data_IF_545886264623
#
_entry.id   IF_545886264623
#
_cell.length_a   1.000
_cell.length_b   1.000
_cell.length_c   1.000
_cell.angle_alpha   90.00
_cell.angle_beta   90.00
_cell.angle_gamma   90.00
#
_symmetry.space_group_name_H-M   'P 1'
#
loop_
_entity.id
_entity.type
_entity.pdbx_description
1 polymer ?
#
# COMPACT_ATOMS: atom_id res chain seq x y z
N UNK A 1 20.79 18.93 12.45
CA UNK A 1 19.79 18.28 12.02
C UNK A 1 18.68 19.43 11.46
N UNK A 2 18.82 19.96 10.35
CA UNK A 2 17.21 20.64 10.23
C UNK A 2 16.07 19.86 10.48
N UNK A 3 15.43 21.01 11.08
CA UNK A 3 14.46 20.75 11.75
C UNK A 3 13.00 20.02 11.47
N UNK A 4 13.02 20.70 9.70
CA UNK A 4 12.10 19.73 8.69
C UNK A 4 12.56 17.91 8.92
N UNK A 5 13.69 17.90 8.59
CA UNK A 5 13.97 16.42 8.45
C UNK A 5 13.53 15.55 9.73
N UNK A 6 13.95 16.15 10.95
CA UNK A 6 13.60 15.30 12.10
C UNK A 6 12.26 15.57 12.51
N UNK A 7 11.23 15.67 11.74
CA UNK A 7 10.04 15.71 11.51
C UNK A 7 9.57 14.88 10.71
N UNK A 8 10.32 14.53 9.48
CA UNK A 8 10.00 13.77 8.44
C UNK A 8 10.18 12.48 8.87
N UNK A 9 11.48 12.53 9.37
CA UNK A 9 11.59 11.13 10.46
C UNK A 9 10.81 10.53 11.13
N UNK A 10 10.45 11.38 12.27
CA UNK A 10 9.78 11.17 12.89
C UNK A 10 8.01 10.13 12.58
N UNK A 11 7.55 11.11 11.58
CA UNK A 11 6.41 10.61 11.04
C UNK A 11 6.19 9.21 10.39
N UNK A 12 7.57 8.98 9.66
CA UNK A 12 7.94 7.73 8.67
C UNK A 12 8.42 6.64 10.04
N UNK A 13 8.41 6.60 11.26
CA UNK A 13 9.45 6.08 12.18
C UNK A 13 8.04 4.94 12.33
N UNK A 14 7.05 5.47 12.72
CA UNK A 14 6.11 4.16 13.06
C UNK A 14 5.52 3.08 11.74
N UNK A 15 5.65 3.87 10.37
CA UNK A 15 5.73 2.91 9.37
C UNK A 15 6.23 2.25 8.85
N UNK A 16 7.89 2.55 8.94
CA UNK A 16 8.93 1.75 9.01
C UNK A 16 9.14 0.46 10.34
N UNK A 17 8.59 0.33 11.53
CA UNK A 17 8.45 -0.17 12.41
C UNK A 17 7.37 -1.32 11.80
N UNK A 18 6.32 -0.62 11.55
CA UNK A 18 4.77 -1.31 11.08
C UNK A 18 5.50 -2.47 9.82
N UNK A 19 6.19 -1.79 8.84
CA UNK A 19 6.59 -2.91 8.35
C UNK A 19 7.44 -3.64 8.16
N UNK A 20 8.45 -3.82 9.01
CA UNK A 20 9.28 -4.68 10.27
C UNK A 20 8.08 -5.77 10.72
N UNK A 21 7.82 -5.39 11.26
CA UNK A 21 6.71 -5.95 12.14
C UNK A 21 6.10 -7.38 11.02
N UNK A 22 5.12 -6.41 10.41
CA UNK A 22 4.44 -7.61 9.35
C UNK A 22 5.49 -8.79 8.68
N UNK A 23 6.79 -8.04 8.40
CA UNK A 23 7.68 -9.17 8.11
C UNK A 23 8.36 -10.18 9.13
N UNK A 24 8.39 -9.68 10.12
CA UNK A 24 8.67 -10.67 11.14
C UNK A 24 7.44 -11.56 11.46
N UNK A 25 6.30 -11.44 11.12
CA UNK A 25 5.18 -11.97 11.62
C UNK A 25 4.75 -13.29 10.53
N UNK A 26 5.27 -12.77 9.52
CA UNK A 26 5.21 -13.81 7.48
C UNK A 26 5.94 -14.58 8.52
N UNK A 27 7.89 -14.12 8.41
CA UNK A 27 9.07 -15.07 9.05
C UNK A 27 8.76 -15.86 9.83
N UNK A 28 7.69 -15.95 11.11
CA UNK A 28 7.35 -16.58 12.13
C UNK A 28 6.27 -17.40 12.04
N UNK A 29 5.83 -17.54 10.61
CA UNK A 29 4.41 -18.12 10.60
C UNK A 29 3.28 -17.67 11.09
N UNK A 30 3.22 -17.11 11.60
CA UNK A 30 2.07 -16.16 12.29
C UNK A 30 1.33 -15.28 11.46
N UNK A 31 0.15 -14.87 11.79
CA UNK A 31 -1.23 -14.03 10.66
C UNK A 31 -0.36 -12.69 10.66
N UNK A 32 0.87 -12.68 9.93
CA UNK A 32 0.82 -11.43 9.01
C UNK A 32 -0.29 -10.69 8.57
N UNK A 33 -1.23 -11.52 7.78
CA UNK A 33 -2.76 -10.70 7.30
C UNK A 33 -3.04 -9.51 8.02
N UNK A 34 -3.75 -10.30 9.23
CA UNK A 34 -4.00 -9.65 10.39
C UNK A 34 -2.88 -8.16 10.84
N UNK A 35 -2.29 -8.78 11.12
CA UNK A 35 -1.00 -7.64 11.70
C UNK A 35 -0.84 -6.98 10.26
N UNK A 36 -1.29 -6.87 9.20
CA UNK A 36 -1.32 -6.04 7.81
C UNK A 36 -2.33 -4.93 8.25
N UNK A 37 -3.77 -5.95 7.98
CA UNK A 37 -5.04 -4.96 8.17
C UNK A 37 -4.68 -4.06 9.40
N UNK A 38 -4.20 -4.62 10.54
CA UNK A 38 -4.21 -3.50 11.85
C UNK A 38 -3.53 -2.48 12.03
N UNK A 39 -2.43 -2.71 11.10
CA UNK A 39 -1.33 -1.62 10.93
C UNK A 39 -1.97 -0.46 9.99
N UNK A 40 -2.41 -0.96 9.09
CA UNK A 40 -3.26 -0.12 7.91
C UNK A 40 -4.34 0.73 8.90
N UNK A 41 -5.29 0.04 9.44
CA UNK A 41 -6.19 0.87 9.73
C UNK A 41 -5.86 1.70 11.49
N UNK A 42 -4.63 1.97 11.68
CA UNK A 42 -4.04 2.90 12.31
C UNK A 42 -3.34 4.06 11.30
N UNK A 43 -2.83 3.51 10.49
CA UNK A 43 -2.01 4.88 9.65
C UNK A 43 -2.80 5.18 8.22
N UNK A 44 -4.25 4.43 8.18
CA UNK A 44 -5.17 5.34 7.30
C UNK A 44 -6.12 5.17 8.12
N UNK A 45 -6.78 6.34 7.20
CA UNK A 45 -8.21 7.30 8.24
C UNK A 45 -9.21 5.92 7.53
N UNK A 46 -9.52 5.25 6.94
CA UNK A 46 -10.43 4.12 6.67
C UNK A 46 -11.90 3.94 7.12
N UNK A 47 -11.91 4.41 8.71
CA UNK A 47 -12.98 4.53 9.72
C UNK A 47 -13.14 6.21 9.54
N UNK A 48 -12.56 6.76 9.35
CA UNK A 48 -13.04 8.60 9.51
C UNK A 48 -13.33 9.46 8.26
N UNK A 49 -12.81 9.05 6.79
CA UNK A 49 -13.04 9.80 6.28
C UNK A 49 -13.20 8.37 4.61
N UNK A 50 -13.62 8.93 4.04
CA UNK A 50 -14.11 8.14 2.42
C UNK A 50 -12.50 8.55 2.00
N UNK A 51 -11.98 7.30 2.01
CA UNK A 51 -10.57 7.09 1.32
C UNK A 51 -10.62 6.94 -0.38
N UNK A 52 -9.67 8.39 -0.57
CA UNK A 52 -10.03 8.58 -2.18
C UNK A 52 -9.25 7.89 -3.46
N UNK A 53 -8.25 6.76 -2.50
CA UNK A 53 -7.18 6.00 -2.97
C UNK A 53 -7.62 4.73 -2.67
N UNK A 54 -8.30 4.03 -3.50
CA UNK A 54 -8.91 2.63 -4.49
C UNK A 54 -8.02 2.66 -4.98
N UNK A 55 -6.81 1.76 -4.92
CA UNK A 55 -5.37 1.22 -6.16
C UNK A 55 -6.52 0.66 -7.36
N UNK A 56 -6.42 1.07 -8.49
CA UNK A 56 -7.45 0.12 -9.24
C UNK A 56 -7.11 -0.91 -9.64
N UNK A 57 -7.91 -1.71 -8.80
CA UNK A 57 -7.40 -3.11 -8.79
C UNK A 57 -7.87 -3.41 -10.01
N UNK A 58 -7.07 -3.57 -11.07
CA UNK A 58 -7.33 -3.73 -12.48
C UNK A 58 -7.43 -5.14 -12.17
N UNK A 59 -8.73 -6.08 -12.36
CA UNK A 59 -8.89 -7.28 -12.20
C UNK A 59 -8.54 -7.77 -13.53
N UNK A 60 -7.81 -9.06 -13.47
CA UNK A 60 -6.69 -10.14 -14.18
C UNK A 60 -7.62 -10.20 -15.59
N UNK A 61 -7.55 -9.39 -16.64
CA UNK A 61 -6.98 -9.51 -17.99
C UNK A 61 -6.46 -8.50 -19.01
N UNK A 62 -5.19 -8.44 -18.98
CA UNK A 62 -4.14 -7.82 -19.70
C UNK A 62 -3.80 -8.55 -21.17
N UNK A 63 -4.78 -9.55 -21.56
CA UNK A 63 -4.45 -10.30 -22.74
C UNK A 63 -5.62 -9.90 -23.72
N UNK A 64 -5.42 -8.93 -24.31
CA UNK A 64 -6.13 -8.61 -25.77
C UNK A 64 -5.80 -9.32 -27.03
N UNK A 65 -6.19 -10.74 -27.19
CA UNK A 65 -5.82 -11.55 -27.87
C UNK A 65 -6.26 -11.48 -29.87
N UNK A 66 -6.75 -10.17 -29.71
CA UNK A 66 -7.09 -9.41 -30.81
C UNK A 66 -6.65 -8.58 -31.03
N UNK A 67 -6.27 -8.46 -32.64
CA UNK A 67 -5.01 -7.47 -32.73
C UNK A 67 -6.29 -6.24 -33.43
N UNK A 68 -7.07 -5.98 -33.27
CA UNK A 68 -8.16 -4.86 -33.42
C UNK A 68 -8.09 -3.87 -32.44
N UNK A 69 -7.70 -4.47 -31.03
CA UNK A 69 -8.06 -3.92 -29.49
C UNK A 69 -6.67 -2.89 -29.53
N UNK A 70 -5.08 -3.03 -30.38
CA UNK A 70 -4.06 -2.01 -30.05
C UNK A 70 -4.53 -0.74 -30.90
N UNK A 71 -5.25 -0.09 -31.11
CA UNK A 71 -4.99 1.24 -32.33
C UNK A 71 -5.58 2.26 -31.44
N UNK A 72 -5.13 2.10 -29.89
CA UNK A 72 -5.46 3.45 -28.73
C UNK A 72 -3.70 4.18 -27.60
N UNK A 73 -2.84 3.73 -28.47
CA UNK A 73 -1.84 4.88 -28.31
C UNK A 73 -0.88 5.27 -29.51
N UNK A 74 -1.05 6.29 -30.27
CA UNK A 74 -0.55 7.29 -30.46
C UNK A 74 -1.26 8.71 -30.38
N UNK A 75 -1.74 8.87 -29.50
CA UNK A 75 -1.14 10.32 -29.12
C UNK A 75 -0.81 10.98 -27.95
#
# INVERSE_FOLDING_TARGET
>A
MSSTKKRIMDFLAPWTKGVIKIGQEFLSDRDYVNCAKDFLSQHYAFYETEVLFKTHFHKKSRFRNTKEENSFFLC
#
